data_IF_272590688106
#
_entry.id   IF_272590688106
#
_cell.length_a   1.000
_cell.length_b   1.000
_cell.length_c   1.000
_cell.angle_alpha   90.00
_cell.angle_beta   90.00
_cell.angle_gamma   90.00
#
_symmetry.space_group_name_H-M   'P 1'
#
loop_
_entity.id
_entity.type
_entity.pdbx_description
1 polymer ?
#
# COMPACT_ATOMS: atom_id res chain seq x y z
N UNK A 1 19.45 -11.05 -31.88
CA UNK A 1 19.47 -12.65 -32.40
C UNK A 1 20.79 -13.09 -32.12
N UNK A 2 21.41 -13.38 -31.16
CA UNK A 2 22.93 -14.32 -31.44
C UNK A 2 22.46 -15.45 -30.81
N UNK A 3 22.58 -16.79 -31.36
CA UNK A 3 23.05 -18.17 -31.35
C UNK A 3 24.27 -18.06 -30.80
N UNK A 4 24.26 -19.58 -29.29
CA UNK A 4 25.79 -19.83 -29.07
C UNK A 4 25.34 -20.65 -28.11
N UNK A 5 26.41 -22.05 -28.94
CA UNK A 5 25.85 -23.34 -28.83
C UNK A 5 26.63 -23.54 -27.61
N UNK A 6 26.59 -24.61 -27.23
CA UNK A 6 26.40 -25.57 -26.02
C UNK A 6 28.17 -25.91 -25.84
N UNK A 7 28.94 -25.87 -24.35
CA UNK A 7 29.73 -26.57 -24.50
C UNK A 7 29.26 -27.75 -22.48
N UNK A 8 29.60 -28.68 -23.12
CA UNK A 8 29.45 -29.92 -21.71
C UNK A 8 30.51 -30.29 -21.33
N UNK A 9 30.05 -30.62 -19.51
CA UNK A 9 30.73 -30.60 -18.22
C UNK A 9 31.70 -30.54 -18.08
N UNK A 10 31.27 -29.88 -16.54
CA UNK A 10 32.30 -29.92 -15.33
C UNK A 10 31.15 -30.40 -13.91
N UNK A 11 31.25 -31.66 -13.78
CA UNK A 11 30.75 -32.06 -12.61
C UNK A 11 31.31 -31.48 -11.14
N UNK A 12 30.59 -30.73 -11.22
CA UNK A 12 30.72 -29.67 -9.75
C UNK A 12 29.40 -30.60 -8.78
N UNK A 13 29.88 -31.16 -7.70
CA UNK A 13 28.01 -31.14 -6.86
C UNK A 13 28.36 -29.56 -6.41
N UNK A 14 28.32 -28.79 -6.49
CA UNK A 14 27.75 -27.74 -5.91
C UNK A 14 26.39 -27.34 -6.42
N UNK A 15 25.14 -27.39 -5.95
CA UNK A 15 23.65 -26.76 -6.07
C UNK A 15 24.57 -25.40 -6.03
N UNK A 16 24.32 -24.90 -7.37
CA UNK A 16 24.98 -22.63 -6.99
C UNK A 16 23.51 -22.83 -5.77
N UNK A 17 24.05 -22.12 -5.06
CA UNK A 17 23.16 -21.29 -3.90
C UNK A 17 22.65 -20.49 -4.58
N UNK A 18 21.47 -20.15 -5.53
CA UNK A 18 20.67 -19.26 -5.55
C UNK A 18 20.58 -18.32 -4.76
N UNK A 19 20.27 -16.90 -5.03
CA UNK A 19 20.15 -16.33 -3.92
C UNK A 19 18.57 -16.43 -3.33
N UNK A 20 18.30 -16.98 -2.52
CA UNK A 20 16.99 -17.14 -2.39
C UNK A 20 16.62 -15.85 -1.55
N UNK A 21 15.97 -15.14 -2.25
CA UNK A 21 15.16 -14.03 -2.17
C UNK A 21 14.28 -14.35 -1.19
N UNK A 22 13.86 -13.84 -0.33
CA UNK A 22 12.91 -14.49 0.32
C UNK A 22 11.62 -13.63 -0.23
N UNK A 23 10.21 -14.31 0.07
CA UNK A 23 9.20 -14.10 -0.70
C UNK A 23 8.34 -12.84 -0.66
N UNK A 24 7.70 -12.06 -1.24
CA UNK A 24 7.37 -11.04 -1.00
C UNK A 24 6.55 -10.76 0.03
N UNK A 25 6.02 -9.70 0.66
CA UNK A 25 5.45 -9.93 1.96
C UNK A 25 4.63 -9.02 1.70
N UNK A 26 3.01 -9.13 2.15
CA UNK A 26 2.04 -8.04 2.42
C UNK A 26 2.21 -7.12 3.01
N UNK A 27 1.83 -6.24 2.63
CA UNK A 27 1.92 -4.69 4.04
C UNK A 27 0.85 -5.20 4.88
N UNK A 28 1.35 -4.44 5.88
CA UNK A 28 0.85 -4.34 7.46
C UNK A 28 -0.17 -3.11 7.31
N UNK A 29 -1.14 -3.31 8.02
CA UNK A 29 -2.65 -2.12 8.73
C UNK A 29 -1.84 -1.79 10.08
N UNK A 30 -1.67 -0.52 10.64
CA UNK A 30 -2.08 -0.18 11.71
C UNK A 30 -3.54 0.29 12.43
N UNK A 31 -3.82 0.57 13.27
CA UNK A 31 -5.16 0.72 13.78
C UNK A 31 -5.13 3.03 13.47
N UNK A 32 -6.02 3.39 12.64
CA UNK A 32 -6.54 4.68 12.05
C UNK A 32 -7.47 4.90 13.20
N UNK A 33 -7.21 6.22 13.69
CA UNK A 33 -7.90 6.60 14.78
C UNK A 33 -9.36 7.46 14.06
N UNK A 34 -10.56 7.44 14.76
CA UNK A 34 -11.47 7.76 14.27
C UNK A 34 -11.30 9.38 14.17
N UNK A 35 -12.02 10.14 12.81
CA UNK A 35 -12.07 11.03 12.54
C UNK A 35 -13.33 11.16 12.75
N UNK A 36 -13.54 12.79 13.69
CA UNK A 36 -14.42 13.32 13.58
C UNK A 36 -14.22 14.76 13.33
N UNK A 37 -15.78 14.95 11.94
CA UNK A 37 -15.51 16.57 11.42
C UNK A 37 -17.10 16.99 11.85
N UNK A 38 -16.91 18.30 11.72
CA UNK A 38 -18.85 19.00 11.41
C UNK A 38 -18.84 19.49 10.03
N UNK A 39 -19.99 19.60 9.83
CA UNK A 39 -20.67 19.99 8.70
C UNK A 39 -19.83 21.28 7.76
N UNK A 40 -19.59 20.83 6.66
CA UNK A 40 -19.02 22.22 5.87
C UNK A 40 -17.23 22.28 6.11
N UNK A 41 -17.04 21.14 7.48
CA UNK A 41 -15.43 21.20 7.77
C UNK A 41 -14.45 20.12 6.73
N UNK A 42 -13.29 20.49 6.77
CA UNK A 42 -12.26 19.34 5.88
C UNK A 42 -11.02 18.97 6.70
N UNK A 43 -10.88 17.36 6.69
CA UNK A 43 -9.54 16.91 7.61
C UNK A 43 -8.77 16.40 6.52
N UNK A 44 -7.70 16.55 6.92
CA UNK A 44 -6.42 15.98 6.33
C UNK A 44 -5.57 14.65 7.24
N UNK A 45 -5.28 13.52 7.01
CA UNK A 45 -4.58 12.47 7.44
C UNK A 45 -3.56 12.06 6.58
N UNK A 46 -2.92 11.97 7.44
CA UNK A 46 -1.45 11.22 6.66
C UNK A 46 -1.36 9.52 7.04
N UNK A 47 -1.65 8.86 5.41
CA UNK A 47 -2.08 7.15 5.91
C UNK A 47 0.00 6.73 5.84
N UNK A 48 0.95 7.09 6.23
CA UNK A 48 1.86 6.40 5.84
C UNK A 48 2.46 6.23 6.96
N UNK A 49 2.23 6.48 8.31
CA UNK A 49 2.26 5.89 9.99
C UNK A 49 1.26 5.26 10.14
N UNK A 50 0.23 4.80 9.23
CA UNK A 50 -0.65 3.97 9.65
C UNK A 50 -0.78 2.41 8.75
N UNK A 51 0.98 2.16 7.67
CA UNK A 51 0.92 1.16 7.03
C UNK A 51 2.13 1.35 6.68
N UNK A 52 3.00 -0.24 6.89
CA UNK A 52 4.15 -0.64 5.93
C UNK A 52 4.09 -1.98 5.83
N UNK A 53 5.35 -1.89 4.59
CA UNK A 53 5.44 -2.67 3.90
C UNK A 53 6.75 -3.65 4.64
N UNK A 54 7.00 -4.57 4.98
CA UNK A 54 8.17 -5.62 6.05
C UNK A 54 9.52 -5.62 4.54
N UNK A 55 8.85 -5.40 3.45
CA UNK A 55 10.03 -5.96 2.75
C UNK A 55 10.84 -4.26 1.81
N UNK A 56 9.92 -3.11 2.54
CA UNK A 56 10.53 -1.65 1.97
C UNK A 56 9.99 -1.25 0.87
N UNK A 57 8.84 -2.00 -0.23
CA UNK A 57 8.15 -1.31 -0.93
C UNK A 57 7.38 -0.06 -0.42
N UNK A 58 7.50 0.51 -2.48
CA UNK A 58 6.52 1.57 -2.47
C UNK A 58 4.40 1.29 -2.19
N UNK A 59 4.09 1.94 -0.78
CA UNK A 59 2.59 2.14 -0.89
C UNK A 59 1.76 2.66 -1.66
N UNK A 60 0.74 2.28 -2.60
CA UNK A 60 -0.32 3.06 -2.94
C UNK A 60 -1.50 3.12 -1.98
N UNK A 61 -1.77 4.34 -2.23
CA UNK A 61 -2.91 3.98 -1.04
C UNK A 61 -4.59 4.22 -2.21
N UNK A 62 -5.69 4.08 -1.66
CA UNK A 62 -6.90 4.30 -2.17
C UNK A 62 -7.59 4.29 -1.01
N UNK A 63 -9.05 5.52 -1.13
CA UNK A 63 -9.86 5.33 0.04
C UNK A 63 -11.30 5.20 -0.94
N UNK A 64 -12.03 4.79 -0.46
CA UNK A 64 -13.84 5.09 -0.11
C UNK A 64 -14.54 4.91 1.22
N UNK A 65 -15.71 6.27 0.53
CA UNK A 65 -16.70 6.40 1.40
C UNK A 65 -17.93 5.14 0.93
N UNK A 66 -18.52 4.71 2.58
CA UNK A 66 -19.53 4.13 2.28
C UNK A 66 -21.12 5.06 2.27
N UNK A 67 -20.57 6.48 2.78
CA UNK A 67 -21.95 7.14 2.86
C UNK A 67 -21.35 8.77 2.12
N UNK A 68 -21.34 8.36 0.48
CA UNK A 68 -20.85 9.89 -0.44
C UNK A 68 -22.18 10.71 -0.18
N UNK A 69 -22.72 10.33 0.23
CA UNK A 69 -23.69 11.90 0.88
C UNK A 69 -23.17 12.51 2.52
N UNK A 70 -22.84 12.02 2.97
CA UNK A 70 -22.29 12.72 4.05
C UNK A 70 -20.92 13.23 4.18
N UNK A 71 -20.31 12.33 3.44
CA UNK A 71 -18.08 12.15 3.36
C UNK A 71 -17.66 12.23 2.19
N UNK A 72 -17.28 13.06 1.32
CA UNK A 72 -16.25 12.73 0.58
C UNK A 72 -15.16 12.53 1.03
N UNK A 73 -14.19 11.64 0.18
CA UNK A 73 -12.81 10.97 0.59
C UNK A 73 -12.29 11.36 -0.55
N UNK A 74 -10.55 11.70 -0.71
CA UNK A 74 -9.72 11.80 -2.09
C UNK A 74 -8.41 11.28 -1.26
N UNK A 75 -7.45 11.06 -2.41
CA UNK A 75 -6.13 10.26 -1.89
C UNK A 75 -5.16 11.08 -2.35
N UNK A 76 -4.28 11.55 -2.12
CA UNK A 76 -3.17 12.10 -3.07
C UNK A 76 -1.90 11.79 -2.48
N UNK A 77 -1.15 10.69 -2.96
CA UNK A 77 0.30 10.18 -2.83
C UNK A 77 -0.23 9.67 -0.93
N UNK A 78 0.64 9.60 0.05
CA UNK A 78 0.02 9.21 1.18
C UNK A 78 -1.27 9.96 2.06
N UNK A 79 -1.93 11.00 1.55
CA UNK A 79 -2.88 12.10 2.21
C UNK A 79 -4.05 11.81 1.61
N UNK A 80 -4.46 11.55 3.07
CA UNK A 80 -6.13 11.32 2.54
C UNK A 80 -6.62 12.71 2.86
N UNK A 81 -8.20 13.06 2.35
CA UNK A 81 -8.25 14.05 2.48
C UNK A 81 -9.96 14.09 2.43
N UNK A 82 -10.66 14.21 3.88
CA UNK A 82 -11.87 14.13 3.59
C UNK A 82 -12.79 15.55 3.81
N UNK A 83 -14.05 15.32 3.19
CA UNK A 83 -14.96 16.80 3.60
C UNK A 83 -16.19 16.38 3.95
N UNK A 84 -16.66 16.73 5.38
CA UNK A 84 -18.24 16.38 6.12
C UNK A 84 -18.67 17.40 5.22
N UNK A 85 -19.78 16.46 4.34
CA UNK A 85 -21.08 17.46 3.43
C UNK A 85 -21.98 17.72 4.12
N UNK A 86 -22.64 16.68 5.00
CA UNK A 86 -24.18 16.45 5.64
C UNK A 86 -23.87 15.83 6.65
N UNK A 87 -24.44 16.22 7.86
CA UNK A 87 -24.62 15.59 9.16
C UNK A 87 -25.32 13.94 9.13
N UNK A 88 -24.66 13.42 9.52
CA UNK A 88 -25.76 11.50 9.58
C UNK A 88 -26.66 11.70 10.27
N UNK A 89 -27.50 11.22 9.54
CA UNK A 89 -28.60 10.87 10.61
C UNK A 89 -28.52 9.93 11.44
N UNK A 90 -28.84 9.93 12.90
CA UNK A 90 -28.96 9.35 13.94
C UNK A 90 -29.54 7.66 13.31
#
# INVERSE_FOLDING_TARGET
>A
MIRRVMLLAVLLLGCEDAPTVPPNRAPTAGQIPVQTLHVGERGSLDLSGFFADPDGDALTYAAVTGQPRLVTVAVSGAILELAALLQGEA
#
